data_IF_418785961791
#
_entry.id   IF_418785961791
#
_cell.length_a   1.000
_cell.length_b   1.000
_cell.length_c   1.000
_cell.angle_alpha   90.00
_cell.angle_beta   90.00
_cell.angle_gamma   90.00
#
_symmetry.space_group_name_H-M   'P 1'
#
loop_
_entity.id
_entity.type
_entity.pdbx_description
1 polymer ?
#
# COMPACT_ATOMS: atom_id res chain seq x y z
N UNK A 1 3.89 10.38 5.12
CA UNK A 1 3.13 10.65 3.44
C UNK A 1 2.87 12.17 3.49
N UNK A 2 3.85 12.62 2.25
CA UNK A 2 3.09 14.56 1.78
C UNK A 2 2.56 14.43 0.92
N UNK A 3 1.25 15.57 1.08
CA UNK A 3 0.69 15.69 -0.29
C UNK A 3 1.36 17.28 -0.74
N UNK A 4 0.78 17.38 -2.06
CA UNK A 4 1.12 19.02 -2.97
C UNK A 4 0.98 19.78 -2.38
N UNK A 5 0.48 20.26 -1.38
CA UNK A 5 0.22 21.49 -0.56
C UNK A 5 0.88 20.98 1.01
N UNK A 6 2.33 20.35 1.25
CA UNK A 6 3.24 20.22 2.15
C UNK A 6 2.52 19.56 3.44
N UNK A 7 1.25 19.32 3.08
CA UNK A 7 0.20 18.88 4.58
C UNK A 7 1.04 17.42 4.57
N UNK A 8 1.55 16.68 6.09
CA UNK A 8 2.30 15.65 6.13
C UNK A 8 1.66 14.80 7.33
N UNK A 9 1.40 13.53 7.35
CA UNK A 9 0.69 12.62 7.61
C UNK A 9 1.61 11.53 8.00
N UNK A 10 1.50 10.20 9.03
CA UNK A 10 2.04 8.95 8.95
C UNK A 10 1.11 8.08 9.76
N UNK A 11 1.77 6.92 9.50
CA UNK A 11 1.85 5.82 10.40
C UNK A 11 2.55 4.81 10.57
N UNK A 12 2.64 4.68 12.04
CA UNK A 12 3.85 4.22 12.93
C UNK A 12 2.99 2.67 13.47
N UNK A 13 3.92 1.37 13.22
CA UNK A 13 3.60 -0.01 13.58
C UNK A 13 4.97 -0.28 14.51
N UNK A 14 4.20 -0.52 15.87
CA UNK A 14 5.55 -1.24 16.85
C UNK A 14 5.90 -2.42 16.26
N UNK A 15 5.63 -3.28 16.19
CA UNK A 15 5.52 -4.15 15.40
C UNK A 15 5.70 -4.45 13.65
N UNK A 16 7.07 -4.56 13.26
CA UNK A 16 6.73 -4.74 11.37
C UNK A 16 7.30 -6.13 11.08
N UNK A 17 7.12 -7.21 10.58
CA UNK A 17 7.05 -8.29 10.08
C UNK A 17 7.06 -8.92 9.01
N UNK A 18 8.03 -9.45 8.23
CA UNK A 18 7.68 -10.51 7.17
C UNK A 18 8.28 -11.79 7.33
N UNK A 19 7.39 -12.95 6.38
CA UNK A 19 7.68 -14.16 7.04
C UNK A 19 8.96 -14.39 5.52
N UNK A 20 9.64 -15.16 5.65
CA UNK A 20 10.77 -15.96 4.38
C UNK A 20 9.47 -15.47 3.25
N UNK A 21 11.02 -15.87 1.99
CA UNK A 21 10.36 -16.49 0.91
C UNK A 21 9.37 -17.04 0.51
N UNK A 22 9.78 -18.29 1.13
CA UNK A 22 8.83 -19.28 0.95
C UNK A 22 7.52 -19.69 1.86
N UNK A 23 7.49 -18.48 2.38
CA UNK A 23 6.33 -17.71 3.21
C UNK A 23 5.84 -16.73 2.62
N UNK A 24 6.32 -16.16 1.27
CA UNK A 24 6.08 -15.40 0.11
C UNK A 24 5.87 -14.32 1.21
N UNK A 25 6.84 -13.60 2.00
CA UNK A 25 6.93 -12.31 2.17
C UNK A 25 5.64 -11.56 3.35
N UNK A 26 4.73 -12.66 3.88
CA UNK A 26 3.37 -12.85 4.76
C UNK A 26 3.94 -11.01 5.62
N UNK A 27 3.05 -10.56 5.56
CA UNK A 27 2.86 -8.87 6.34
C UNK A 27 2.37 -9.40 8.01
N UNK A 28 3.26 -8.73 8.59
CA UNK A 28 2.91 -8.88 10.38
C UNK A 28 2.97 -6.94 10.36
N UNK A 29 2.19 -6.58 10.85
CA UNK A 29 2.31 -4.72 11.60
C UNK A 29 0.78 -4.93 12.29
N UNK A 30 1.64 -4.81 13.72
CA UNK A 30 0.46 -4.65 14.74
C UNK A 30 0.90 -2.74 15.68
N UNK A 31 0.66 -2.81 16.19
CA UNK A 31 0.42 -1.49 17.40
C UNK A 31 0.52 0.10 16.70
N UNK A 32 -0.22 -0.10 15.70
CA UNK A 32 -0.58 1.28 15.08
C UNK A 32 -0.80 2.44 15.70
N UNK A 33 -0.12 3.68 15.89
CA UNK A 33 -0.25 4.93 15.81
C UNK A 33 0.49 6.18 14.98
N UNK A 34 0.14 7.16 14.92
CA UNK A 34 -0.50 8.31 14.17
C UNK A 34 -1.20 9.01 13.67
N UNK A 35 -1.38 9.81 12.64
CA UNK A 35 -2.68 10.56 12.05
C UNK A 35 -3.19 10.09 10.82
N UNK A 36 -2.59 9.36 10.04
CA UNK A 36 -2.85 8.44 8.62
C UNK A 36 -4.20 8.02 8.66
N UNK A 37 -4.73 7.43 9.99
CA UNK A 37 -5.74 6.15 10.01
C UNK A 37 -4.81 5.06 9.30
N UNK A 38 -5.46 3.74 10.57
CA UNK A 38 -4.61 2.45 10.08
C UNK A 38 -4.93 1.71 8.81
N UNK A 39 -4.64 1.88 7.50
CA UNK A 39 -5.01 0.79 6.95
C UNK A 39 -4.53 -0.11 6.34
N UNK A 40 -2.72 -0.11 6.78
CA UNK A 40 -2.22 -1.30 6.64
C UNK A 40 -2.44 -2.47 7.57
N UNK A 41 -3.40 -2.30 8.30
CA UNK A 41 -4.08 -3.27 9.47
C UNK A 41 -4.74 -4.17 8.20
N UNK A 42 -5.50 -3.91 7.35
CA UNK A 42 -6.20 -4.57 6.35
C UNK A 42 -5.31 -5.41 5.90
N UNK A 43 -4.00 -4.85 5.74
CA UNK A 43 -2.77 -6.19 4.59
C UNK A 43 -2.10 -7.16 5.36
N UNK A 44 -2.87 -7.10 6.66
CA UNK A 44 -1.91 -7.52 7.69
C UNK A 44 -2.54 -9.57 7.19
N UNK A 45 -1.17 -10.32 7.45
CA UNK A 45 -1.47 -12.07 7.18
C UNK A 45 -1.56 -11.95 5.64
N UNK A 46 -1.30 -10.98 4.48
CA UNK A 46 -1.87 -11.10 3.12
C UNK A 46 -0.26 -12.13 2.58
N UNK A 47 -0.02 -12.35 1.42
CA UNK A 47 1.19 -12.50 0.89
C UNK A 47 1.64 -11.26 -0.11
N UNK A 48 2.99 -11.20 -0.03
CA UNK A 48 3.35 -9.99 -1.44
C UNK A 48 3.35 -10.69 -2.19
N UNK A 49 2.46 -9.62 -3.58
CA UNK A 49 2.37 -10.27 -4.78
C UNK A 49 2.58 -9.64 -6.03
N UNK A 50 2.91 -9.49 -7.15
CA UNK A 50 3.73 -8.94 -8.20
C UNK A 50 2.80 -9.16 -9.65
N UNK A 51 3.00 -8.38 -10.48
CA UNK A 51 3.01 -8.85 -11.66
C UNK A 51 3.13 -10.13 -12.15
N UNK A 52 4.51 -10.48 -11.89
CA UNK A 52 4.93 -11.99 -12.36
C UNK A 52 4.58 -13.01 -11.64
N UNK A 53 3.96 -12.46 -10.23
CA UNK A 53 3.33 -13.69 -8.77
C UNK A 53 2.27 -13.30 -8.43
N UNK A 54 1.38 -13.93 -8.90
CA UNK A 54 0.03 -13.94 -8.38
C UNK A 54 0.00 -14.68 -7.09
N UNK A 55 0.03 -13.97 -6.05
CA UNK A 55 0.06 -14.63 -4.58
C UNK A 55 -1.04 -13.91 -3.84
N UNK A 56 -1.98 -13.44 -4.56
CA UNK A 56 -3.31 -12.25 -4.11
C UNK A 56 -4.50 -13.27 -3.53
N UNK A 57 -4.95 -12.95 -2.31
CA UNK A 57 -6.16 -13.58 -1.84
C UNK A 57 -7.17 -13.99 -3.06
N UNK A 58 -7.13 -13.51 -4.09
CA UNK A 58 -8.33 -13.20 -4.66
C UNK A 58 -8.17 -14.24 -6.42
N UNK A 59 -8.59 -15.45 -6.28
CA UNK A 59 -8.41 -16.47 -7.54
C UNK A 59 -8.69 -16.22 -8.62
N UNK A 60 -9.72 -15.16 -8.72
CA UNK A 60 -10.18 -14.55 -10.37
C UNK A 60 -9.63 -13.22 -10.97
N UNK A 61 -8.95 -12.51 -9.93
CA UNK A 61 -8.66 -11.19 -10.21
C UNK A 61 -7.04 -10.56 -9.98
N UNK A 62 -6.30 -10.70 -10.76
CA UNK A 62 -4.79 -10.05 -10.46
C UNK A 62 -4.78 -8.52 -10.00
N UNK A 63 -4.83 -8.16 -8.93
CA UNK A 63 -5.00 -6.79 -8.54
C UNK A 63 -3.19 -6.41 -8.53
N UNK A 64 -2.23 -7.24 -8.69
CA UNK A 64 -1.00 -6.54 -8.99
C UNK A 64 -0.91 -6.14 -10.18
N UNK A 65 -1.29 -6.75 -11.54
CA UNK A 65 -1.54 -6.53 -12.75
C UNK A 65 -2.23 -5.05 -12.86
N UNK A 66 -3.65 -5.24 -12.41
CA UNK A 66 -4.17 -3.96 -12.64
C UNK A 66 -3.82 -2.73 -11.90
N UNK A 67 -2.94 -2.88 -10.76
CA UNK A 67 -2.63 -1.92 -10.29
C UNK A 67 -1.18 -1.54 -10.02
N UNK A 68 -0.42 -2.00 -10.92
CA UNK A 68 0.86 -1.85 -11.39
C UNK A 68 2.01 -1.61 -10.30
N UNK A 69 2.13 -2.68 -9.48
CA UNK A 69 2.53 -2.85 -8.01
C UNK A 69 3.24 -3.74 -7.56
N UNK A 70 3.81 -3.75 -6.76
CA UNK A 70 4.19 -5.13 -5.74
C UNK A 70 3.58 -4.80 -4.59
N UNK A 71 2.16 -5.43 -3.84
CA UNK A 71 1.92 -5.14 -2.46
C UNK A 71 1.22 -6.38 -1.77
N UNK A 72 0.79 -6.41 -0.64
CA UNK A 72 0.20 -7.16 0.12
C UNK A 72 -0.94 -7.28 0.14
N UNK A 73 -1.99 -7.45 -0.97
CA UNK A 73 -2.80 -6.84 -1.95
C UNK A 73 -4.07 -7.93 -1.09
N UNK A 74 -5.26 -7.13 -1.19
CA UNK A 74 -6.80 -8.22 -0.66
C UNK A 74 -7.86 -8.32 -1.39
N UNK A 75 -8.52 -7.15 -1.70
CA UNK A 75 -9.25 -6.80 -2.80
C UNK A 75 -9.47 -5.60 -2.81
N UNK A 76 -9.05 -4.84 -3.84
CA UNK A 76 -7.40 -4.92 -4.10
C UNK A 76 -6.46 -4.24 -3.11
N UNK A 77 -6.55 -3.30 -2.30
CA UNK A 77 -6.25 -2.32 -1.48
C UNK A 77 -6.57 -1.59 -0.65
N UNK A 78 -6.88 -0.93 0.41
CA UNK A 78 -6.87 -0.19 1.53
C UNK A 78 -5.81 1.07 1.50
N UNK A 79 -4.24 0.49 0.99
CA UNK A 79 -3.06 1.46 0.89
C UNK A 79 -2.16 0.77 -0.27
N UNK A 80 -1.75 1.49 -1.11
CA UNK A 80 -0.87 0.89 -1.97
C UNK A 80 0.40 2.07 -2.39
N UNK A 81 1.32 1.91 -1.61
CA UNK A 81 2.58 2.99 -1.90
C UNK A 81 3.20 2.77 -3.01
N UNK A 82 3.33 1.37 -3.58
CA UNK A 82 3.97 1.35 -4.86
C UNK A 82 3.48 1.08 -6.03
N UNK A 83 2.38 1.99 -6.00
CA UNK A 83 1.69 2.36 -7.06
C UNK A 83 2.00 3.45 -8.00
N UNK A 84 1.42 3.44 -9.12
CA UNK A 84 1.77 5.02 -9.87
C UNK A 84 2.38 5.84 -9.29
N UNK A 85 3.25 6.72 -9.31
CA UNK A 85 2.91 8.13 -9.21
C UNK A 85 2.67 9.32 -9.85
N UNK A 86 1.76 10.04 -9.86
CA UNK A 86 0.86 10.61 -10.32
C UNK A 86 1.30 12.23 -9.74
N UNK A 87 1.58 13.22 -10.45
CA UNK A 87 2.14 14.55 -10.37
C UNK A 87 1.03 15.51 -10.48
N UNK A 88 0.95 16.63 -9.62
CA UNK A 88 0.02 17.57 -9.24
C UNK A 88 -1.44 17.33 -10.38
N UNK A 89 -1.32 17.73 -11.51
CA UNK A 89 -2.46 17.51 -12.54
C UNK A 89 -2.32 16.81 -13.52
N UNK A 90 -1.98 15.64 -13.24
CA UNK A 90 -2.25 14.10 -13.86
C UNK A 90 -3.46 13.90 -13.74
N UNK A 91 -4.52 13.48 -14.78
CA UNK A 91 -5.66 12.71 -14.42
C UNK A 91 -5.56 11.59 -13.72
N UNK A 92 -5.93 11.68 -12.37
CA UNK A 92 -6.36 10.55 -11.86
C UNK A 92 -7.18 9.63 -12.43
N UNK A 93 -7.02 8.39 -12.98
CA UNK A 93 -8.10 7.45 -13.48
C UNK A 93 -9.22 6.77 -12.58
N UNK A 94 -10.02 7.03 -12.94
CA UNK A 94 -11.57 6.61 -11.83
C UNK A 94 -11.31 5.25 -10.99
N UNK A 95 -10.25 4.75 -11.56
CA UNK A 95 -9.53 3.66 -10.80
C UNK A 95 -8.24 3.96 -10.36
N UNK A 96 -8.65 3.74 -8.77
CA UNK A 96 -6.86 4.12 -7.94
C UNK A 96 -5.69 3.55 -9.14
N UNK A 97 -4.91 3.82 -10.00
CA UNK A 97 -3.92 2.67 -9.78
C UNK A 97 -2.63 3.25 -9.41
N UNK A 98 -2.37 4.62 -8.07
CA UNK A 98 -1.70 5.61 -7.77
C UNK A 98 -1.18 5.44 -6.25
N UNK A 99 -0.10 5.87 -6.29
CA UNK A 99 0.40 6.26 -4.61
C UNK A 99 -0.76 6.48 -3.83
N UNK A 100 -1.57 5.06 -2.89
CA UNK A 100 -2.74 5.85 -2.41
C UNK A 100 -3.20 5.09 -0.62
N UNK A 101 -3.71 5.71 0.11
CA UNK A 101 -3.90 5.28 1.53
C UNK A 101 -5.39 6.08 1.60
N UNK A 102 -6.62 4.97 1.85
CA UNK A 102 -7.91 5.49 2.20
C UNK A 102 -7.82 6.26 3.13
N UNK A 103 -8.98 7.36 2.79
CA UNK A 103 -9.16 8.60 3.84
C UNK A 103 -8.48 9.74 4.25
N UNK A 104 -7.61 9.81 3.17
CA UNK A 104 -6.33 10.76 2.40
C UNK A 104 -6.23 11.52 1.52
N UNK A 105 -5.65 12.16 0.83
CA UNK A 105 -5.63 12.79 -0.05
C UNK A 105 -5.20 11.93 -1.38
N UNK A 106 -6.07 12.23 -2.38
CA UNK A 106 -5.56 11.09 -3.76
C UNK A 106 -4.34 11.33 -4.66
N UNK A 107 -3.43 12.15 -4.12
CA UNK A 107 -2.26 12.75 -4.20
C UNK A 107 -1.13 12.77 -3.60
N UNK A 108 -0.15 12.12 -3.47
CA UNK A 108 1.02 12.11 -2.34
C UNK A 108 1.96 12.85 -2.97
N UNK A 109 2.60 14.08 -3.01
CA UNK A 109 4.17 14.35 -3.23
C UNK A 109 4.93 13.45 -3.54
N UNK A 110 5.02 12.66 -1.80
CA UNK A 110 6.28 12.05 -1.21
C UNK A 110 5.82 11.43 -0.26
N UNK A 111 6.18 9.79 -0.39
CA UNK A 111 5.98 8.89 0.56
C UNK A 111 7.28 8.15 0.76
N UNK A 112 7.49 7.25 2.18
CA UNK A 112 8.38 6.48 2.70
C UNK A 112 8.29 6.10 3.55
N UNK A 113 8.32 4.58 3.44
CA UNK A 113 8.52 3.46 4.54
C UNK A 113 9.89 3.53 5.20
N UNK A 114 10.26 3.46 6.85
CA UNK A 114 11.48 2.79 6.98
C UNK A 114 11.57 1.94 8.63
N UNK A 115 12.50 1.33 8.77
CA UNK A 115 12.07 0.63 9.40
C UNK A 115 13.35 0.87 11.05
N UNK A 116 13.49 1.20 12.11
CA UNK A 116 14.56 1.58 13.11
C UNK A 116 14.94 0.27 14.13
#
# INVERSE_FOLDING_TARGET
METFEDKKTYAVYSEFGLSSEAGKYKLSAKGYSGDAGDQLIKHNDQMFAADDADNNSHSTYCCACSHRGGWWFIDCYYANLNGKYYYKHDTFPSNPVGIYWSGLATSFRYVAMKLH
#
